data_IF_665789324143
#
_entry.id   IF_665789324143
#
_cell.length_a   1.000
_cell.length_b   1.000
_cell.length_c   1.000
_cell.angle_alpha   90.00
_cell.angle_beta   90.00
_cell.angle_gamma   90.00
#
_symmetry.space_group_name_H-M   'P 1'
#
loop_
_entity.id
_entity.type
_entity.pdbx_description
1 polymer ?
#
# COMPACT_ATOMS: atom_id res chain seq x y z
N UNK A 1 33.90 6.71 -10.46
CA UNK A 1 34.39 7.41 -9.23
C UNK A 1 35.77 6.43 -8.91
N UNK A 2 36.66 7.22 -8.07
CA UNK A 2 37.22 6.60 -7.65
C UNK A 2 36.60 6.34 -5.84
N UNK A 3 36.86 5.05 -5.25
CA UNK A 3 36.28 4.26 -4.08
C UNK A 3 37.66 3.88 -3.27
N UNK A 4 37.69 4.20 -1.73
CA UNK A 4 38.48 3.81 -1.21
C UNK A 4 37.82 2.63 -0.61
N UNK A 5 39.02 1.42 -0.05
CA UNK A 5 38.31 0.25 0.09
C UNK A 5 37.50 0.23 1.54
N UNK A 6 37.94 1.44 2.23
CA UNK A 6 37.31 1.74 3.95
C UNK A 6 35.67 2.16 3.38
N UNK A 7 35.19 3.32 2.18
CA UNK A 7 34.47 3.63 1.95
C UNK A 7 33.04 2.50 1.56
N UNK A 8 33.96 1.54 0.49
CA UNK A 8 33.49 0.10 0.12
C UNK A 8 32.54 -0.84 1.25
N UNK A 9 33.90 -0.99 2.29
CA UNK A 9 33.60 -1.80 3.34
C UNK A 9 32.48 -0.93 4.26
N UNK A 10 32.70 0.35 4.98
CA UNK A 10 31.28 1.64 5.30
C UNK A 10 30.01 0.90 4.77
N UNK A 11 30.08 1.59 3.24
CA UNK A 11 28.80 1.55 2.07
C UNK A 11 28.00 0.24 2.84
N UNK A 12 28.76 -0.97 2.44
CA UNK A 12 28.18 -2.63 2.55
C UNK A 12 27.68 -3.05 4.29
N UNK A 13 28.59 -2.26 4.69
CA UNK A 13 27.58 -2.61 6.32
C UNK A 13 26.80 -1.62 6.33
N UNK A 14 26.61 -0.59 6.22
CA UNK A 14 25.34 0.03 6.05
C UNK A 14 24.01 -0.67 5.71
N UNK A 15 24.13 -0.93 4.52
CA UNK A 15 23.43 -1.79 3.72
C UNK A 15 22.55 -3.32 3.72
N UNK A 16 24.03 -3.83 4.57
CA UNK A 16 23.78 -5.23 5.02
C UNK A 16 22.93 -5.17 6.67
N UNK A 17 22.59 -3.87 7.33
CA UNK A 17 22.22 -3.46 8.75
C UNK A 17 20.93 -3.46 7.80
N UNK A 18 20.60 -2.72 7.12
CA UNK A 18 19.21 -2.14 6.70
C UNK A 18 18.43 -2.94 5.71
N UNK A 19 18.97 -3.71 5.14
CA UNK A 19 18.40 -4.40 4.18
C UNK A 19 18.19 -5.84 4.40
N UNK A 20 18.60 -5.77 6.03
CA UNK A 20 18.23 -7.43 6.69
C UNK A 20 17.26 -7.09 8.22
N UNK A 21 16.43 -5.51 8.47
CA UNK A 21 15.77 -5.11 9.54
C UNK A 21 14.26 -4.21 8.54
N UNK A 22 14.84 -3.70 7.85
CA UNK A 22 14.20 -2.71 6.61
C UNK A 22 14.21 -1.46 7.04
N UNK A 23 14.95 -1.14 8.06
CA UNK A 23 15.38 0.23 8.09
C UNK A 23 16.83 0.17 9.41
N UNK A 24 16.99 1.50 9.44
CA UNK A 24 18.20 1.96 10.04
C UNK A 24 18.31 2.46 11.21
N UNK A 25 19.23 2.49 12.31
CA UNK A 25 19.74 3.33 13.98
C UNK A 25 20.28 4.34 13.32
N UNK A 26 20.28 4.94 14.29
CA UNK A 26 20.88 6.71 14.33
C UNK A 26 21.89 6.83 13.58
N UNK A 27 22.87 5.76 13.73
CA UNK A 27 24.46 6.16 13.79
C UNK A 27 24.72 5.62 11.79
N UNK A 28 23.97 4.68 11.65
CA UNK A 28 23.91 4.63 9.85
C UNK A 28 23.58 5.78 8.95
N UNK A 29 22.05 6.53 9.78
CA UNK A 29 21.92 7.38 9.08
C UNK A 29 22.85 8.52 8.86
N UNK A 30 23.32 9.00 10.24
CA UNK A 30 24.44 10.21 10.36
C UNK A 30 25.79 10.00 9.13
N UNK A 31 25.81 8.32 8.69
CA UNK A 31 26.79 7.96 8.31
C UNK A 31 26.29 8.68 6.74
N UNK A 32 25.59 8.26 6.39
CA UNK A 32 24.77 7.95 5.24
C UNK A 32 24.49 8.93 4.47
N UNK A 33 24.05 9.92 5.64
CA UNK A 33 23.99 11.92 5.55
C UNK A 33 25.00 13.08 5.01
N UNK A 34 26.49 12.19 5.92
CA UNK A 34 27.07 12.88 5.95
C UNK A 34 28.96 12.84 4.41
N UNK A 35 28.53 11.21 4.40
CA UNK A 35 29.45 10.47 3.63
C UNK A 35 29.00 10.44 2.26
N UNK A 36 28.94 11.22 0.91
CA UNK A 36 28.41 11.06 -0.61
C UNK A 36 28.30 9.91 -1.19
N UNK A 37 29.74 9.45 -0.96
CA UNK A 37 30.64 8.60 -1.65
C UNK A 37 29.70 7.27 -1.09
N UNK A 38 29.77 6.93 0.35
CA UNK A 38 29.50 6.21 0.94
C UNK A 38 27.80 6.10 0.68
N UNK A 39 26.76 7.15 0.98
CA UNK A 39 25.43 7.27 -0.09
C UNK A 39 25.29 6.23 -1.03
N UNK A 40 26.39 7.24 -2.28
CA UNK A 40 26.15 6.77 -3.45
C UNK A 40 26.60 5.27 -3.41
N UNK A 41 27.38 4.69 -2.73
CA UNK A 41 27.02 3.08 -2.66
C UNK A 41 26.10 2.50 -2.37
N UNK A 42 25.77 2.67 -1.24
CA UNK A 42 24.52 2.28 -0.03
C UNK A 42 23.24 2.15 -1.19
N UNK A 43 23.25 3.12 -2.54
CA UNK A 43 22.48 3.37 -3.39
C UNK A 43 22.38 2.11 -4.33
N UNK A 44 23.60 2.38 -4.71
CA UNK A 44 23.90 1.46 -5.92
C UNK A 44 23.53 0.02 -5.32
N UNK A 45 23.81 -0.62 -4.19
CA UNK A 45 23.71 -2.01 -3.87
C UNK A 45 22.14 -1.86 -3.51
N UNK A 46 21.16 -1.34 -2.79
CA UNK A 46 19.97 -1.49 -2.98
C UNK A 46 19.70 -1.93 -4.53
N UNK A 47 19.92 -0.31 -5.59
CA UNK A 47 19.46 -0.84 -6.84
C UNK A 47 19.62 -1.98 -7.54
N UNK A 48 20.67 -2.53 -6.85
CA UNK A 48 21.34 -4.20 -7.72
C UNK A 48 20.11 -4.92 -7.22
N UNK A 49 19.13 -5.08 -6.16
CA UNK A 49 18.42 -5.84 -5.24
C UNK A 49 16.88 -5.48 -5.79
N UNK A 50 16.52 -4.26 -6.42
CA UNK A 50 15.34 -4.02 -6.95
C UNK A 50 14.91 -2.97 -5.81
N UNK A 51 15.56 -2.89 -4.80
CA UNK A 51 15.13 -1.56 -3.56
C UNK A 51 15.88 -0.09 -3.68
N UNK A 52 14.91 0.80 -2.64
CA UNK A 52 15.37 2.15 -2.59
C UNK A 52 15.70 2.43 -1.11
N UNK A 53 16.24 3.61 -1.15
CA UNK A 53 16.73 3.71 0.23
C UNK A 53 16.13 5.35 0.44
N UNK A 54 15.78 5.78 1.50
CA UNK A 54 15.36 6.93 1.82
C UNK A 54 14.81 6.98 3.34
N UNK A 55 15.24 8.66 3.72
CA UNK A 55 15.76 8.79 5.08
C UNK A 55 14.10 9.67 5.25
N UNK A 56 13.61 9.30 6.82
CA UNK A 56 12.45 9.53 7.30
C UNK A 56 12.61 10.22 8.91
N UNK A 57 12.59 11.31 9.20
CA UNK A 57 13.09 11.71 10.79
C UNK A 57 14.78 11.02 11.16
N UNK A 58 14.33 10.16 11.89
CA UNK A 58 15.73 9.56 12.65
C UNK A 58 16.19 7.85 11.86
N UNK A 59 15.48 7.87 10.77
CA UNK A 59 15.81 6.38 10.21
C UNK A 59 15.95 6.39 8.99
N UNK A 60 16.93 5.72 8.20
CA UNK A 60 16.81 4.99 6.57
C UNK A 60 15.65 3.96 6.55
N UNK A 61 14.45 4.04 5.50
CA UNK A 61 14.14 2.80 5.34
C UNK A 61 14.85 2.32 4.07
N UNK A 62 14.51 0.84 4.05
CA UNK A 62 15.02 0.18 3.27
C UNK A 62 13.10 -0.77 2.17
N UNK A 63 13.11 -0.34 1.00
CA UNK A 63 12.09 -0.58 0.79
C UNK A 63 11.97 -1.40 -0.94
N UNK A 64 11.35 -2.75 -1.20
CA UNK A 64 11.69 -2.92 -2.71
C UNK A 64 10.21 -2.28 -3.48
N UNK A 65 11.25 -1.91 -4.64
CA UNK A 65 10.65 -1.44 -5.74
C UNK A 65 9.97 -2.22 -6.78
N UNK A 66 10.05 -3.70 -7.04
CA UNK A 66 9.33 -4.07 -8.10
C UNK A 66 9.05 -5.97 -7.05
N UNK A 67 8.21 -6.59 -8.13
CA UNK A 67 7.78 -7.56 -7.54
C UNK A 67 9.00 -8.90 -7.34
N UNK A 68 10.22 -8.85 -8.26
CA UNK A 68 11.30 -9.90 -8.44
C UNK A 68 12.30 -9.22 -7.33
N UNK A 69 12.18 -8.44 -6.38
CA UNK A 69 13.38 -8.39 -5.80
C UNK A 69 13.02 -9.50 -4.47
N UNK A 70 14.55 -9.82 -3.94
CA UNK A 70 14.46 -10.83 -3.08
C UNK A 70 13.88 -10.30 -1.68
N UNK A 71 13.68 -8.59 -1.47
CA UNK A 71 13.17 -8.52 -0.11
C UNK A 71 11.48 -8.06 -0.56
N UNK A 72 10.78 -8.46 -1.72
CA UNK A 72 9.30 -8.29 -1.70
C UNK A 72 8.77 -9.17 -0.23
N UNK A 73 7.62 -9.19 0.08
CA UNK A 73 7.04 -10.10 0.76
C UNK A 73 5.67 -11.18 -0.55
N UNK A 74 6.20 -12.55 -0.15
CA UNK A 74 5.23 -13.27 -1.47
C UNK A 74 3.89 -13.54 -0.91
N UNK A 75 3.19 -13.56 -1.95
CA UNK A 75 1.45 -13.80 -1.23
C UNK A 75 1.75 -15.01 -0.32
N UNK A 76 2.63 -16.24 -0.40
CA UNK A 76 2.96 -16.90 0.11
C UNK A 76 3.14 -17.01 1.74
N UNK A 77 3.89 -15.87 1.86
CA UNK A 77 4.37 -14.97 3.17
C UNK A 77 2.77 -14.23 3.96
N UNK A 78 2.85 -13.58 3.15
CA UNK A 78 0.94 -13.10 3.40
C UNK A 78 0.10 -13.86 3.64
N UNK A 79 -0.19 -14.86 2.92
CA UNK A 79 -1.17 -15.76 3.57
C UNK A 79 -1.27 -16.38 4.61
N UNK A 80 0.51 -16.88 5.38
CA UNK A 80 0.64 -17.66 5.89
C UNK A 80 0.96 -16.44 6.95
N UNK A 81 0.86 -15.44 7.47
CA UNK A 81 1.04 -13.98 8.42
C UNK A 81 -0.33 -13.60 8.67
N UNK A 82 -0.58 -13.58 7.75
CA UNK A 82 -2.04 -12.35 8.40
C UNK A 82 -3.44 -12.91 7.91
N UNK A 83 -3.28 -13.84 6.76
CA UNK A 83 -4.59 -14.65 6.70
C UNK A 83 -4.78 -15.99 7.11
N UNK A 84 -5.88 -16.95 6.84
CA UNK A 84 -5.94 -18.13 6.88
C UNK A 84 -5.51 -18.97 5.45
N UNK A 85 -5.61 -20.33 6.47
CA UNK A 85 -5.47 -21.45 5.23
C UNK A 85 -6.34 -21.45 3.90
N UNK A 86 -7.35 -20.74 3.69
CA UNK A 86 -8.60 -20.99 2.82
C UNK A 86 -8.00 -19.46 1.92
N UNK A 87 -7.17 -18.84 2.38
CA UNK A 87 -6.68 -17.19 1.15
C UNK A 87 -6.09 -17.71 0.03
N UNK A 88 -7.38 -17.79 -1.23
CA UNK A 88 -6.68 -17.23 -2.44
C UNK A 88 -6.03 -15.77 -3.00
N UNK A 89 -5.56 -16.13 -4.52
CA UNK A 89 -4.38 -14.61 -4.47
C UNK A 89 -5.19 -13.99 -4.57
N UNK A 90 -6.64 -13.90 -4.95
CA UNK A 90 -8.12 -12.82 -5.29
C UNK A 90 -8.01 -12.34 -4.15
N UNK A 91 -7.89 -12.78 -2.68
CA UNK A 91 -8.00 -12.40 -1.08
C UNK A 91 -6.64 -11.31 -1.24
N UNK A 92 -5.60 -11.36 -1.74
CA UNK A 92 -4.74 -10.56 -1.50
C UNK A 92 -4.82 -9.49 -2.19
N UNK A 93 -5.11 -9.49 -3.61
CA UNK A 93 -5.21 -8.19 -4.71
C UNK A 93 -5.91 -7.47 -3.74
N UNK A 94 -7.21 -7.99 -3.63
CA UNK A 94 -8.23 -7.39 -3.01
C UNK A 94 -8.03 -6.37 -1.57
N UNK A 95 -7.07 -7.08 -0.43
CA UNK A 95 -6.18 -6.52 0.12
C UNK A 95 -5.82 -5.19 -0.47
N UNK A 96 -5.06 -5.59 -1.64
CA UNK A 96 -4.29 -4.04 -1.98
C UNK A 96 -5.47 -2.86 -2.66
N UNK A 97 -6.65 -3.27 -3.42
CA UNK A 97 -7.66 -2.53 -3.67
C UNK A 97 -7.94 -1.43 -2.42
N UNK A 98 -8.42 -2.63 -1.10
CA UNK A 98 -8.40 -1.39 -0.03
C UNK A 98 -7.28 -0.79 0.40
N UNK A 99 -5.81 -1.06 0.25
CA UNK A 99 -5.06 -0.27 0.99
C UNK A 99 -5.05 1.05 -0.24
N UNK A 100 -5.30 0.95 -1.88
CA UNK A 100 -5.34 1.94 -2.64
C UNK A 100 -6.19 2.86 -1.92
N UNK A 101 -7.32 2.50 -1.56
CA UNK A 101 -8.68 3.45 -1.52
C UNK A 101 -8.43 4.10 0.06
N UNK A 102 -7.79 3.31 0.85
CA UNK A 102 -7.48 3.98 2.36
C UNK A 102 -6.74 5.27 2.10
N UNK A 103 -5.50 4.82 1.38
CA UNK A 103 -4.89 6.05 1.37
C UNK A 103 -5.10 7.16 0.37
N UNK A 104 -5.91 6.95 -0.92
CA UNK A 104 -6.46 7.79 -1.87
C UNK A 104 -7.30 9.00 -0.65
N UNK A 105 -7.89 8.44 0.52
CA UNK A 105 -9.07 9.07 1.40
C UNK A 105 -7.91 10.39 1.94
N UNK A 106 -6.25 10.00 1.94
CA UNK A 106 -5.49 10.79 2.37
C UNK A 106 -5.38 11.79 1.59
N UNK A 107 -5.54 11.43 0.29
CA UNK A 107 -5.06 12.68 -0.75
C UNK A 107 -6.40 12.71 -1.27
N UNK A 108 -6.52 14.30 -1.73
CA UNK A 108 -7.71 15.22 -2.71
C UNK A 108 -7.46 15.03 -3.50
N UNK A 109 -6.48 14.44 -4.72
CA UNK A 109 -5.90 14.49 -5.97
C UNK A 109 -4.75 13.60 -6.42
N UNK A 110 -4.32 13.09 -7.42
CA UNK A 110 -3.05 13.01 -8.03
C UNK A 110 -2.08 14.29 -7.70
N UNK A 111 -2.67 16.00 -7.43
CA UNK A 111 -2.04 16.75 -7.49
C UNK A 111 -1.35 17.34 -6.34
N UNK A 112 -2.19 16.64 -5.32
CA UNK A 112 -1.93 16.42 -3.76
C UNK A 112 -0.71 15.80 -3.14
N UNK A 113 0.15 16.86 -2.87
CA UNK A 113 1.77 16.51 -2.41
C UNK A 113 1.28 15.90 -1.08
N UNK A 114 0.54 16.79 -0.32
CA UNK A 114 0.47 16.51 1.49
C UNK A 114 -1.04 15.44 1.54
N UNK A 115 -0.32 14.85 2.78
CA UNK A 115 -1.85 14.48 3.20
C UNK A 115 -3.18 15.50 3.52
N UNK A 116 -4.80 15.67 3.18
CA UNK A 116 -5.47 16.63 3.80
C UNK A 116 -5.95 16.10 4.82
N UNK A 117 -6.35 15.21 5.20
CA UNK A 117 -7.22 14.11 6.17
C UNK A 117 -6.20 14.22 7.65
N UNK A 118 -6.38 14.07 8.39
CA UNK A 118 -5.08 13.39 9.72
C UNK A 118 -5.52 11.79 9.97
N UNK A 119 -6.44 11.51 9.60
CA UNK A 119 -7.55 9.87 10.33
C UNK A 119 -8.39 9.74 9.64
N UNK A 120 -8.78 8.40 9.42
CA UNK A 120 -9.76 7.81 8.87
C UNK A 120 -10.18 6.98 10.08
N UNK A 121 -11.81 6.71 10.18
CA UNK A 121 -12.12 5.53 11.27
C UNK A 121 -12.09 4.76 9.79
N UNK A 122 -12.53 3.39 11.26
CA UNK A 122 -12.18 2.12 10.17
C UNK A 122 -13.86 1.77 9.68
N UNK A 123 -14.65 2.85 9.80
CA UNK A 123 -16.51 2.27 9.54
C UNK A 123 -16.56 3.28 8.65
N UNK A 124 -15.47 4.66 8.06
CA UNK A 124 -15.39 5.39 7.29
C UNK A 124 -14.75 4.59 5.89
N UNK A 125 -13.47 4.21 6.50
CA UNK A 125 -12.73 3.41 5.43
C UNK A 125 -13.82 1.97 4.66
N UNK A 126 -14.62 1.45 5.52
CA UNK A 126 -15.41 0.87 5.24
C UNK A 126 -16.75 1.01 4.40
N UNK A 127 -17.19 2.29 4.88
CA UNK A 127 -18.25 3.28 3.61
C UNK A 127 -17.60 3.51 2.04
N UNK A 128 -15.99 3.77 2.40
CA UNK A 128 -15.31 4.50 1.21
C UNK A 128 -15.17 3.01 0.20
N UNK A 129 -15.10 1.99 0.46
CA UNK A 129 -14.77 0.77 0.23
C UNK A 129 -15.67 0.67 -0.77
N UNK A 130 -17.02 0.40 0.17
CA UNK A 130 -18.24 0.25 -0.37
C UNK A 130 -18.65 1.14 -1.72
N UNK A 131 -18.68 2.58 -1.76
CA UNK A 131 -18.74 2.97 -2.50
C UNK A 131 -18.04 2.94 -3.80
N UNK A 132 -16.79 2.92 -3.86
CA UNK A 132 -16.12 2.57 -4.68
C UNK A 132 -16.47 1.47 -5.92
N UNK A 133 -16.97 0.06 -4.96
CA UNK A 133 -16.98 -0.91 -5.31
C UNK A 133 -18.28 -0.75 -5.92
N UNK A 134 -19.15 -0.42 -5.39
CA UNK A 134 -20.71 -0.37 -5.77
C UNK A 134 -20.74 0.65 -7.30
N UNK A 135 -19.71 1.94 -7.29
CA UNK A 135 -19.81 2.61 -8.64
C UNK A 135 -19.50 1.80 -9.63
N UNK A 136 -18.22 0.81 -9.37
CA UNK A 136 -17.80 -0.21 -10.27
C UNK A 136 -19.13 -1.25 -10.56
N UNK A 137 -19.76 -1.43 -9.48
CA UNK A 137 -20.65 -2.69 -10.13
C UNK A 137 -21.67 -2.30 -11.19
N UNK A 138 -21.94 -0.57 -10.69
CA UNK A 138 -23.02 0.27 -11.96
C UNK A 138 -21.91 0.20 -13.50
N UNK A 139 -20.80 -0.02 -13.25
CA UNK A 139 -20.56 0.32 -14.75
C UNK A 139 -21.25 -1.16 -15.44
N UNK A 140 -21.31 -1.20 -16.89
CA UNK A 140 -21.96 -2.27 -17.62
C UNK A 140 -20.76 -3.09 -17.60
N UNK A 141 -21.63 -4.52 -17.66
CA UNK A 141 -20.28 -5.72 -17.76
C UNK A 141 -19.38 -6.00 -19.01
N UNK A 142 -19.86 -4.72 -20.38
CA UNK A 142 -18.91 -4.96 -21.77
C UNK A 142 -18.21 -4.02 -21.16
N UNK A 143 -18.12 -2.23 -20.93
CA UNK A 143 -17.42 -1.53 -20.28
C UNK A 143 -16.48 -2.12 -19.28
N UNK A 144 -16.79 -2.52 -18.53
CA UNK A 144 -15.85 -3.48 -16.98
C UNK A 144 -15.27 -3.97 -17.99
N UNK A 145 -15.08 -4.68 -19.13
CA UNK A 145 -14.46 -5.77 -19.24
C UNK A 145 -12.98 -5.21 -20.42
N UNK A 146 -13.48 -4.10 -20.69
CA UNK A 146 -12.78 -3.18 -21.67
C UNK A 146 -11.53 -2.48 -20.55
N UNK A 147 -12.21 -1.85 -19.75
CA UNK A 147 -11.50 -1.34 -18.43
C UNK A 147 -10.83 -2.30 -17.54
N UNK A 148 -10.38 -3.75 -17.71
CA UNK A 148 -9.72 -4.47 -17.05
C UNK A 148 -8.61 -4.94 -17.92
N UNK A 149 -9.04 -4.53 -19.33
CA UNK A 149 -8.07 -4.35 -20.34
C UNK A 149 -7.37 -3.78 -20.32
N UNK A 150 -7.78 -2.29 -20.24
CA UNK A 150 -6.66 -1.35 -19.94
C UNK A 150 -6.11 -0.74 -18.97
N UNK A 151 -6.32 -1.31 -17.89
CA UNK A 151 -5.77 -1.01 -16.76
C UNK A 151 -5.26 -2.26 -15.91
N UNK A 152 -5.01 -3.38 -17.21
CA UNK A 152 -4.87 -5.04 -16.49
C UNK A 152 -5.00 -5.05 -15.28
N UNK A 153 -6.20 -4.67 -14.31
CA UNK A 153 -6.72 -4.85 -13.34
C UNK A 153 -8.15 -5.88 -13.55
N UNK A 154 -8.01 -7.07 -13.03
CA UNK A 154 -9.22 -7.84 -12.50
C UNK A 154 -10.16 -7.28 -11.73
N UNK A 155 -10.85 -6.34 -12.48
CA UNK A 155 -12.53 -5.81 -11.46
C UNK A 155 -13.40 -6.35 -10.87
N UNK A 156 -13.68 -7.46 -11.95
CA UNK A 156 -15.20 -8.33 -11.98
C UNK A 156 -14.42 -8.94 -10.47
N UNK A 157 -13.60 -9.64 -10.63
CA UNK A 157 -12.97 -10.75 -9.14
C UNK A 157 -13.30 -9.57 -8.01
N UNK A 158 -12.51 -8.30 -8.43
CA UNK A 158 -13.01 -7.61 -6.83
C UNK A 158 -14.39 -7.47 -6.63
N UNK A 159 -15.57 -7.28 -7.08
CA UNK A 159 -16.66 -6.99 -7.25
C UNK A 159 -16.68 -8.62 -6.55
N UNK A 160 -16.86 -9.40 -7.29
CA UNK A 160 -17.72 -10.92 -6.93
C UNK A 160 -17.00 -11.13 -5.35
N UNK A 161 -15.49 -11.00 -5.09
CA UNK A 161 -15.05 -11.11 -3.64
C UNK A 161 -15.49 -10.26 -2.50
N UNK A 162 -15.78 -8.78 -2.69
CA UNK A 162 -16.87 -8.17 -1.86
C UNK A 162 -18.18 -8.65 -2.01
N UNK A 163 -18.99 -9.18 -3.06
CA UNK A 163 -20.55 -10.10 -2.92
C UNK A 163 -20.20 -11.20 -1.73
N UNK A 164 -19.16 -12.17 -2.00
CA UNK A 164 -18.85 -13.12 -1.15
C UNK A 164 -18.85 -12.60 0.24
N UNK A 165 -18.20 -11.98 0.74
CA UNK A 165 -18.34 -11.65 1.85
C UNK A 165 -19.99 -11.24 2.65
N UNK A 166 -20.37 -11.20 1.34
CA UNK A 166 -21.95 -10.83 2.32
C UNK A 166 -22.97 -12.50 2.30
N UNK A 167 -22.14 -12.89 1.88
CA UNK A 167 -22.82 -14.55 2.01
C UNK A 167 -22.75 -15.57 3.12
N UNK A 168 -21.49 -15.88 3.84
CA UNK A 168 -21.03 -15.82 4.72
C UNK A 168 -22.09 -15.88 6.08
N UNK A 169 -23.28 -15.35 6.15
CA UNK A 169 -24.46 -15.29 7.45
C UNK A 169 -25.82 -14.87 6.95
N UNK A 170 -26.22 -16.23 6.08
CA UNK A 170 -27.86 -16.58 6.13
C UNK A 170 -28.46 -16.33 7.01
N UNK A 171 -28.77 -15.78 7.95
CA UNK A 171 -29.81 -15.88 8.85
C UNK A 171 -30.64 -13.90 9.02
N UNK A 172 -31.65 -13.98 9.70
CA UNK A 172 -32.44 -12.92 9.97
C UNK A 172 -31.74 -11.78 10.39
N UNK A 173 -30.58 -11.58 10.61
CA UNK A 173 -29.57 -10.70 11.07
C UNK A 173 -28.10 -10.36 9.86
N UNK A 174 -28.90 -10.63 8.81
CA UNK A 174 -27.99 -10.78 7.42
C UNK A 174 -27.48 -9.06 7.33
N UNK A 175 -27.60 -7.96 7.48
CA UNK A 175 -26.85 -6.82 7.31
C UNK A 175 -26.10 -6.40 8.27
N UNK A 176 -25.96 -7.16 9.72
CA UNK A 176 -25.23 -6.48 10.59
C UNK A 176 -24.13 -7.69 10.13
N UNK A 177 -24.83 -9.09 10.14
CA UNK A 177 -23.96 -10.50 9.88
C UNK A 177 -22.52 -9.53 8.65
N UNK A 178 -23.37 -8.96 7.71
CA UNK A 178 -22.16 -8.46 6.39
C UNK A 178 -21.36 -7.26 6.83
N UNK A 179 -21.50 -6.40 7.32
CA UNK A 179 -20.84 -5.60 8.14
C UNK A 179 -19.39 -5.96 8.72
N UNK A 180 -20.15 -6.73 9.76
CA UNK A 180 -18.89 -7.77 10.47
C UNK A 180 -18.34 -8.60 9.33
N UNK A 181 -18.23 -9.08 8.42
CA UNK A 181 -17.02 -9.69 7.99
C UNK A 181 -16.17 -8.57 6.96
N UNK A 182 -17.04 -7.86 6.60
CA UNK A 182 -16.15 -6.75 6.00
C UNK A 182 -15.22 -5.94 6.10
N UNK A 183 -15.64 -5.76 7.77
CA UNK A 183 -15.02 -5.04 9.03
C UNK A 183 -13.78 -5.91 9.36
N UNK A 184 -13.90 -7.08 9.38
CA UNK A 184 -13.01 -7.89 10.08
C UNK A 184 -11.98 -8.53 8.79
N UNK A 185 -12.47 -8.18 7.98
CA UNK A 185 -11.03 -8.28 6.31
C UNK A 185 -10.82 -7.11 6.23
N UNK A 186 -11.32 -5.88 6.89
CA UNK A 186 -10.65 -4.31 6.97
C UNK A 186 -9.39 -4.48 8.21
N UNK A 187 -9.83 -5.48 9.67
CA UNK A 187 -8.49 -5.59 10.32
C UNK A 187 -7.61 -6.22 9.60
N UNK A 188 -8.10 -7.00 9.05
CA UNK A 188 -6.77 -8.00 8.91
C UNK A 188 -5.72 -7.32 7.86
N UNK A 189 -6.43 -6.39 6.71
CA UNK A 189 -5.94 -5.35 6.42
C UNK A 189 -4.82 -4.38 6.79
N UNK A 190 -5.44 -3.68 7.59
CA UNK A 190 -4.99 -2.81 8.86
C UNK A 190 -3.50 -3.58 9.89
N UNK A 191 -4.25 -4.70 9.83
CA UNK A 191 -2.34 -5.38 10.79
C UNK A 191 -1.61 -5.46 9.82
N UNK A 192 -1.87 -6.03 8.64
CA UNK A 192 -0.45 -6.05 7.95
C UNK A 192 -0.33 -4.32 7.87
N UNK A 193 -0.79 -3.26 7.40
CA UNK A 193 -0.37 -2.12 7.38
C UNK A 193 0.29 -2.21 8.61
N UNK A 194 -0.16 -1.72 9.48
CA UNK A 194 0.61 -1.83 10.79
C UNK A 194 1.82 -2.28 11.22
N UNK A 195 2.17 -4.08 10.96
CA UNK A 195 3.11 -4.42 11.10
C UNK A 195 4.39 -3.91 9.55
N UNK A 196 3.74 -3.53 8.61
CA UNK A 196 4.39 -2.43 7.49
C UNK A 196 4.85 -1.24 7.92
N UNK A 197 4.31 -0.50 9.37
CA UNK A 197 4.86 0.87 9.47
C UNK A 197 3.95 1.48 9.25
N UNK A 198 2.70 1.62 7.98
CA UNK A 198 2.38 2.52 6.99
C UNK A 198 1.14 3.06 7.95
N UNK A 199 0.47 2.47 8.81
CA UNK A 199 -0.68 2.93 9.23
C UNK A 199 -0.29 3.12 10.79
N UNK A 200 -0.75 3.53 11.66
CA UNK A 200 -0.98 3.58 12.93
C UNK A 200 -2.42 3.68 13.51
N UNK A 201 -2.86 2.87 15.13
CA UNK A 201 -4.20 3.10 15.75
C UNK A 201 -3.84 4.36 16.29
N UNK A 202 -4.79 5.08 16.51
CA UNK A 202 -4.52 6.47 17.26
C UNK A 202 -5.62 6.18 18.22
N UNK A 203 -6.37 5.29 18.77
CA UNK A 203 -7.70 4.90 19.38
C UNK A 203 -8.99 5.28 18.63
N UNK A 204 -10.09 4.84 19.00
CA UNK A 204 -11.33 5.15 18.53
C UNK A 204 -11.14 4.33 17.35
N UNK A 205 -10.75 3.43 16.89
CA UNK A 205 -11.05 2.81 15.68
C UNK A 205 -10.28 3.64 14.47
N UNK A 206 -9.43 4.74 14.93
CA UNK A 206 -8.88 6.00 13.94
C UNK A 206 -7.68 5.40 13.49
N UNK A 207 -7.47 5.48 12.10
CA UNK A 207 -5.91 5.49 11.82
C UNK A 207 -5.45 6.17 11.38
N UNK A 208 -3.87 6.68 11.01
CA UNK A 208 -3.37 7.53 10.72
C UNK A 208 -1.99 7.13 9.88
N UNK A 209 -1.75 8.03 9.00
CA UNK A 209 -0.66 7.37 7.83
C UNK A 209 0.91 8.02 8.67
N UNK A 210 1.28 6.70 8.49
CA UNK A 210 2.76 7.09 9.02
C UNK A 210 3.86 8.25 8.07
N UNK A 211 4.95 8.67 8.67
CA UNK A 211 5.31 9.93 7.78
C UNK A 211 6.47 8.56 6.56
N UNK A 212 6.70 7.71 7.22
CA UNK A 212 7.08 6.51 6.26
C UNK A 212 5.98 6.37 4.80
N UNK A 213 4.69 5.83 5.32
CA UNK A 213 4.15 5.83 4.29
C UNK A 213 3.65 7.15 3.58
N UNK A 214 3.63 8.27 3.91
CA UNK A 214 4.02 10.05 3.03
C UNK A 214 4.46 10.16 2.00
N UNK A 215 6.21 9.66 2.41
CA UNK A 215 7.06 9.58 1.86
C UNK A 215 6.89 8.90 0.58
N UNK A 216 6.32 7.26 0.92
CA UNK A 216 6.65 6.43 -0.25
C UNK A 216 5.32 6.49 -1.05
N UNK A 217 4.05 7.68 -0.61
CA UNK A 217 3.18 7.73 -1.40
C UNK A 217 3.42 8.72 -2.37
N UNK A 218 4.11 9.75 -2.06
CA UNK A 218 4.42 10.92 -2.42
C UNK A 218 5.46 10.63 -3.60
N UNK A 219 6.75 9.63 -3.40
CA UNK A 219 7.85 9.42 -4.13
C UNK A 219 7.32 8.27 -5.17
N UNK A 220 6.28 7.45 -4.63
CA UNK A 220 6.42 6.31 -5.17
C UNK A 220 4.70 5.43 -6.18
N UNK A 221 4.09 6.81 -5.38
CA UNK A 221 2.50 6.23 -5.60
C UNK A 221 1.79 7.15 -6.50
N UNK A 222 2.19 8.16 -6.45
CA UNK A 222 1.75 9.60 -7.13
C UNK A 222 1.95 9.66 -8.53
N UNK A 223 3.19 8.78 -8.90
CA UNK A 223 3.74 8.77 -10.12
C UNK A 223 2.98 7.97 -10.72
N UNK A 224 2.58 7.83 -12.36
CA UNK A 224 1.50 7.51 -12.86
C UNK A 224 2.17 6.17 -13.78
N UNK A 225 3.40 6.33 -13.99
CA UNK A 225 3.98 4.90 -14.32
C UNK A 225 3.82 3.89 -13.34
N UNK A 226 3.81 3.74 -11.60
CA UNK A 226 3.86 2.91 -10.64
C UNK A 226 2.33 2.63 -10.46
N UNK A 227 0.84 3.35 -10.60
CA UNK A 227 -0.23 3.12 -10.28
C UNK A 227 -0.83 2.68 -11.83
N UNK A 228 -0.71 3.31 -13.05
CA UNK A 228 -1.03 2.62 -13.78
C UNK A 228 -2.64 3.32 -14.42
N UNK A 229 -2.88 4.62 -14.26
CA UNK A 229 -3.56 5.64 -13.48
C UNK A 229 -5.17 4.89 -12.85
N UNK A 230 -4.85 4.10 -11.80
CA UNK A 230 -5.97 3.38 -11.30
C UNK A 230 -6.65 3.96 -10.43
N UNK A 231 -5.34 4.55 -9.56
CA UNK A 231 -6.15 5.66 -8.78
C UNK A 231 -6.41 6.82 -9.75
N UNK A 232 -6.49 6.82 -10.97
CA UNK A 232 -7.07 8.37 -11.67
C UNK A 232 -8.65 7.80 -11.93
N UNK A 233 -8.60 6.49 -12.34
CA UNK A 233 -9.85 5.89 -12.50
C UNK A 233 -10.59 6.13 -11.27
N UNK A 234 -10.05 5.27 -9.70
CA UNK A 234 -10.44 5.69 -8.82
C UNK A 234 -11.46 6.43 -8.32
N UNK A 235 -10.46 8.18 -8.12
CA UNK A 235 -11.24 9.22 -8.12
C UNK A 235 -12.16 10.11 -8.97
N UNK A 236 -11.75 9.46 -10.33
CA UNK A 236 -13.04 9.96 -11.09
C UNK A 236 -14.12 9.26 -10.88
N UNK A 237 -14.32 8.01 -10.00
CA UNK A 237 -15.57 7.70 -9.78
C UNK A 237 -16.25 8.88 -8.51
N UNK A 238 -15.70 9.02 -7.72
CA UNK A 238 -15.99 10.16 -6.50
C UNK A 238 -16.48 11.36 -6.97
N UNK A 239 -16.39 12.09 -8.96
CA UNK A 239 -16.55 13.11 -8.67
C UNK A 239 -18.47 13.25 -9.17
N UNK A 240 -19.00 13.68 -8.19
CA UNK A 240 -20.71 13.31 -8.99
C UNK A 240 -20.46 14.03 -9.93
N UNK A 241 -21.37 13.14 -10.94
CA UNK A 241 -21.89 14.08 -12.69
C UNK A 241 -22.70 15.12 -12.33
N UNK A 242 -21.57 15.90 -12.08
CA UNK A 242 -22.01 17.54 -12.61
C UNK A 242 -22.55 17.59 -14.19
N UNK A 243 -23.56 17.39 -14.41
CA UNK A 243 -24.37 18.05 -15.72
C UNK A 243 -23.47 17.87 -16.63
N UNK A 244 -23.39 16.79 -17.58
CA UNK A 244 -23.92 16.70 -19.42
C UNK A 244 -25.31 16.19 -19.71
#
# INVERSE_FOLDING_TARGET
MDYSQEEVMMAFQIYAKISRKGYSEADELRVYLAEDKVRGLVDQFAREVDCTIFSVGERLYFVPLAMNSPFHISNDTLKKTFFTGKTVNADIYFMYVTIIILFGEFYDSYQTTEATRDFISMTDWLLQVNERLETLQAIGKEDLKELEKEYEYNWSAIIEKWSDLDDLKETAKAQTGRTISRLSFLHTVKRFLEAQELVQDIGNDELQLTEKAKVIIQRYYMELEYNRGILEFIYSMERPKEEA
#
